data_IF_682086595808
#
_entry.id   IF_682086595808
#
_cell.length_a   1.000
_cell.length_b   1.000
_cell.length_c   1.000
_cell.angle_alpha   90.00
_cell.angle_beta   90.00
_cell.angle_gamma   90.00
#
_symmetry.space_group_name_H-M   'P 1'
#
loop_
_entity.id
_entity.type
_entity.pdbx_description
1 polymer ?
#
# COMPACT_ATOMS: atom_id res chain seq x y z
N UNK A 1 16.97 71.56 -28.35
CA UNK A 1 18.09 70.40 -28.14
C UNK A 1 17.71 69.63 -26.67
N UNK A 2 17.15 68.67 -27.26
CA UNK A 2 16.92 67.60 -26.08
C UNK A 2 17.45 66.19 -26.81
N UNK A 3 18.12 66.22 -26.29
CA UNK A 3 19.59 64.79 -26.28
C UNK A 3 19.37 64.03 -25.15
N UNK A 4 18.12 63.00 -25.52
CA UNK A 4 17.90 61.70 -24.92
C UNK A 4 18.75 60.56 -24.66
N UNK A 5 19.52 60.30 -23.63
CA UNK A 5 20.18 59.14 -23.44
C UNK A 5 19.56 58.11 -23.03
N UNK A 6 19.48 57.02 -23.48
CA UNK A 6 19.48 55.37 -23.05
C UNK A 6 19.76 54.92 -22.15
N UNK A 7 19.55 53.93 -21.60
CA UNK A 7 20.22 53.47 -20.34
C UNK A 7 21.19 52.34 -20.64
N UNK A 8 22.50 52.33 -19.87
CA UNK A 8 23.43 51.27 -20.71
C UNK A 8 22.74 49.92 -20.51
N UNK A 9 23.27 48.89 -20.86
CA UNK A 9 22.10 47.81 -21.24
C UNK A 9 23.05 46.92 -19.92
N UNK A 10 23.12 46.94 -18.73
CA UNK A 10 23.85 45.70 -17.86
C UNK A 10 24.26 44.69 -18.94
N UNK A 11 25.38 44.14 -19.54
CA UNK A 11 25.29 42.49 -19.78
C UNK A 11 25.41 41.62 -18.26
N UNK A 12 24.18 40.93 -18.50
CA UNK A 12 24.13 39.82 -17.46
C UNK A 12 25.09 38.57 -17.49
N UNK A 13 26.59 39.25 -16.68
CA UNK A 13 27.69 37.75 -17.05
C UNK A 13 26.60 36.38 -16.24
N UNK A 14 27.24 36.01 -17.44
CA UNK A 14 26.77 34.16 -16.87
C UNK A 14 27.45 33.83 -15.79
N UNK A 15 26.28 33.14 -14.98
CA UNK A 15 26.75 32.66 -13.98
C UNK A 15 27.74 31.25 -13.89
N UNK A 16 28.71 31.47 -14.06
CA UNK A 16 29.76 30.29 -14.33
C UNK A 16 29.27 29.06 -13.61
N UNK A 17 28.92 27.78 -13.92
CA UNK A 17 28.69 27.05 -12.83
C UNK A 17 29.55 26.40 -12.79
N UNK A 18 30.08 26.32 -11.73
CA UNK A 18 31.05 26.46 -10.07
C UNK A 18 31.23 24.48 -10.45
N UNK A 19 31.06 23.57 -11.24
CA UNK A 19 31.55 22.44 -10.86
C UNK A 19 32.79 22.32 -11.03
N UNK A 20 32.82 22.11 -9.12
CA UNK A 20 34.36 21.88 -9.23
C UNK A 20 34.89 20.63 -9.83
N UNK A 21 36.16 21.17 -10.62
CA UNK A 21 36.81 20.32 -11.51
C UNK A 21 37.98 19.14 -10.73
N UNK A 22 37.07 18.55 -9.45
CA UNK A 22 37.82 17.93 -8.70
C UNK A 22 37.01 16.13 -9.54
N UNK A 23 38.19 15.33 -9.39
CA UNK A 23 37.80 14.38 -10.09
C UNK A 23 36.40 13.77 -8.91
N UNK A 24 35.90 13.06 -10.16
CA UNK A 24 34.26 12.55 -9.33
C UNK A 24 35.41 11.37 -8.22
N UNK A 25 34.29 11.28 -6.61
CA UNK A 25 34.89 10.36 -6.03
C UNK A 25 33.18 9.65 -5.20
N UNK A 26 33.68 8.59 -4.26
CA UNK A 26 32.59 8.06 -4.29
C UNK A 26 31.92 8.91 -2.54
N UNK A 27 31.03 9.47 -2.28
CA UNK A 27 30.72 10.34 -1.00
C UNK A 27 29.86 9.31 -0.09
N UNK A 28 28.96 8.45 -0.85
CA UNK A 28 28.21 7.27 -0.07
C UNK A 28 28.57 5.75 -0.44
N UNK A 29 28.49 5.15 0.35
CA UNK A 29 28.44 3.84 0.06
C UNK A 29 27.09 2.99 1.18
N UNK A 30 25.78 2.53 1.01
CA UNK A 30 24.74 1.72 1.81
C UNK A 30 24.72 0.42 1.16
N UNK A 31 24.24 -0.69 1.86
CA UNK A 31 23.33 -1.33 2.15
C UNK A 31 22.04 -1.43 0.55
N UNK A 32 22.16 -2.24 -0.34
CA UNK A 32 20.89 -1.52 -1.33
C UNK A 32 19.54 -2.08 -0.13
N UNK A 33 19.37 -3.05 0.11
CA UNK A 33 17.84 -3.24 0.93
C UNK A 33 18.35 -2.12 1.70
N UNK A 34 18.72 -1.22 2.69
CA UNK A 34 18.18 0.13 2.96
C UNK A 34 17.14 0.35 2.37
N UNK A 35 18.08 0.78 0.97
CA UNK A 35 17.52 2.18 -0.20
C UNK A 35 15.86 1.64 -0.31
N UNK A 36 15.65 0.00 -0.48
CA UNK A 36 14.62 -0.62 -0.77
C UNK A 36 13.73 -0.44 0.14
N UNK A 37 13.94 -0.34 1.35
CA UNK A 37 12.70 -0.44 2.31
C UNK A 37 12.38 1.23 2.64
N UNK A 38 13.42 2.36 2.48
CA UNK A 38 13.03 3.77 2.45
C UNK A 38 12.73 4.20 1.02
N UNK A 39 12.46 3.81 0.38
CA UNK A 39 11.75 4.24 -1.05
C UNK A 39 10.26 4.47 -0.91
N UNK A 40 9.66 3.63 -0.35
CA UNK A 40 8.50 3.30 0.16
C UNK A 40 8.15 4.49 0.29
N UNK A 41 8.21 5.31 1.40
CA UNK A 41 8.13 5.57 2.45
C UNK A 41 8.67 7.43 2.21
N UNK A 42 9.16 7.41 0.59
CA UNK A 42 9.51 8.82 -0.06
C UNK A 42 8.40 9.62 -0.30
N UNK A 43 8.01 10.88 -0.21
CA UNK A 43 6.87 11.76 -0.63
C UNK A 43 6.69 11.51 -2.13
N UNK A 44 5.30 11.55 -2.81
CA UNK A 44 5.18 12.29 -4.37
C UNK A 44 4.73 13.02 -4.51
N UNK A 45 5.21 13.58 -5.68
CA UNK A 45 4.56 14.92 -5.94
C UNK A 45 4.21 16.38 -4.42
N UNK A 46 4.78 16.15 -3.95
CA UNK A 46 4.76 17.30 -2.76
C UNK A 46 5.51 18.23 -2.93
N UNK A 47 5.34 19.62 -2.11
CA UNK A 47 6.08 20.68 -2.73
C UNK A 47 7.52 20.54 -1.88
N UNK A 48 7.57 19.71 -1.19
CA UNK A 48 8.96 19.78 -0.58
C UNK A 48 9.65 18.64 -0.56
N UNK A 49 10.08 19.30 -2.46
CA UNK A 49 10.93 18.24 -2.88
C UNK A 49 11.79 17.44 -2.76
N UNK A 50 12.62 17.82 -1.61
CA UNK A 50 13.47 17.01 -0.54
C UNK A 50 13.04 16.32 -0.22
N UNK A 51 11.70 15.53 0.36
CA UNK A 51 11.12 14.48 0.59
C UNK A 51 10.94 13.82 -0.56
N UNK A 52 10.89 13.80 -2.15
CA UNK A 52 11.02 12.80 -2.86
C UNK A 52 12.12 11.90 -2.85
N UNK A 53 13.10 12.05 -2.33
CA UNK A 53 14.55 11.50 -2.13
C UNK A 53 14.44 11.13 -0.48
N UNK A 54 15.68 9.96 -0.64
CA UNK A 54 16.13 9.28 0.90
C UNK A 54 17.49 10.15 2.05
N UNK A 55 17.15 10.64 2.64
CA UNK A 55 18.39 10.44 3.33
C UNK A 55 19.39 10.20 3.92
N UNK A 56 20.29 10.05 3.42
CA UNK A 56 21.72 9.48 4.04
C UNK A 56 22.74 9.76 4.40
N UNK A 57 23.13 9.72 6.12
CA UNK A 57 23.77 10.65 6.91
C UNK A 57 24.58 9.64 7.56
N UNK A 58 26.08 10.00 8.00
CA UNK A 58 27.27 9.43 8.97
C UNK A 58 26.20 10.06 10.53
N UNK A 59 26.58 8.45 11.10
CA UNK A 59 26.11 8.43 13.18
C UNK A 59 27.95 8.76 13.30
N UNK A 60 27.68 9.02 14.73
CA UNK A 60 29.08 9.44 15.51
C UNK A 60 29.70 7.96 15.70
N UNK A 61 29.18 6.80 15.66
CA UNK A 61 29.96 5.55 15.60
C UNK A 61 30.18 4.96 14.30
N UNK A 62 30.16 5.62 13.05
CA UNK A 62 30.87 5.47 11.84
C UNK A 62 29.70 4.67 10.90
N UNK A 63 28.79 3.90 11.89
CA UNK A 63 27.36 3.98 10.96
C UNK A 63 26.95 4.61 10.52
N UNK A 64 25.97 4.28 8.82
CA UNK A 64 25.31 5.34 8.19
C UNK A 64 23.63 4.97 8.34
N UNK A 65 23.11 6.54 8.94
CA UNK A 65 21.64 6.20 8.71
C UNK A 65 20.66 6.76 7.45
N UNK A 66 19.80 5.87 7.23
CA UNK A 66 19.01 5.97 6.03
C UNK A 66 17.60 6.49 6.23
N UNK A 67 16.94 7.05 5.77
CA UNK A 67 15.50 7.59 6.18
C UNK A 67 14.89 8.45 4.69
N UNK A 68 13.63 7.56 4.91
CA UNK A 68 12.51 8.45 4.15
C UNK A 68 11.21 9.07 4.94
N UNK A 69 10.70 9.84 4.09
CA UNK A 69 9.61 10.18 4.76
C UNK A 69 8.46 10.84 3.81
N UNK A 70 6.92 10.68 3.92
CA UNK A 70 6.21 11.12 3.39
C UNK A 70 5.72 12.33 3.94
N UNK A 71 5.84 12.64 5.08
CA UNK A 71 5.60 13.43 6.30
C UNK A 71 4.68 13.43 7.34
N UNK A 72 3.88 12.01 6.59
CA UNK A 72 2.78 11.20 7.82
C UNK A 72 2.99 9.75 8.07
N UNK A 73 4.64 9.37 7.62
CA UNK A 73 4.59 8.07 7.62
C UNK A 73 6.43 8.50 7.63
N UNK A 74 7.51 7.32 8.46
CA UNK A 74 8.91 7.44 8.35
C UNK A 74 9.12 5.87 8.22
N UNK A 75 10.72 5.63 7.77
CA UNK A 75 11.64 4.62 8.28
C UNK A 75 12.82 5.02 8.27
N UNK A 76 13.36 4.82 9.69
CA UNK A 76 15.03 4.79 9.64
C UNK A 76 15.34 3.48 9.61
N UNK A 77 16.60 2.75 8.41
CA UNK A 77 17.45 1.81 8.82
C UNK A 77 18.62 2.96 9.11
N UNK A 78 19.40 1.43 9.93
CA UNK A 78 20.77 1.93 9.97
C UNK A 78 21.46 0.79 9.30
N UNK A 79 22.35 1.61 8.71
CA UNK A 79 23.59 0.44 8.29
C UNK A 79 24.90 0.54 9.11
N UNK A 80 25.14 -0.74 9.74
CA UNK A 80 26.29 -0.97 10.30
C UNK A 80 27.53 -0.51 9.31
N UNK A 81 27.85 -1.10 8.52
CA UNK A 81 28.86 -1.41 7.69
C UNK A 81 28.70 -0.19 6.32
N UNK A 82 28.03 0.75 6.59
CA UNK A 82 27.67 1.68 5.82
C UNK A 82 28.90 2.95 5.79
N UNK A 83 29.05 3.77 4.71
CA UNK A 83 30.02 4.85 4.51
C UNK A 83 29.09 5.86 3.84
N UNK A 84 29.10 7.06 4.70
CA UNK A 84 28.80 8.33 4.03
C UNK A 84 29.60 9.77 4.71
N UNK A 85 30.33 10.43 3.88
CA UNK A 85 31.52 11.62 4.25
C UNK A 85 30.57 12.64 4.47
N UNK A 86 29.35 12.85 4.21
CA UNK A 86 28.84 13.97 4.45
C UNK A 86 26.85 13.64 4.22
N UNK A 87 25.69 14.28 4.91
CA UNK A 87 24.61 14.20 5.12
C UNK A 87 24.14 14.49 3.36
N UNK A 88 23.46 13.90 2.75
CA UNK A 88 23.00 13.55 1.61
C UNK A 88 21.77 13.43 1.51
N UNK A 89 21.02 14.28 0.28
CA UNK A 89 19.06 12.90 -0.22
C UNK A 89 19.89 13.05 -1.99
N UNK A 90 19.07 11.72 -1.57
CA UNK A 90 19.47 10.32 -2.84
C UNK A 90 17.95 10.52 -3.75
N UNK A 91 18.22 10.84 -4.74
CA UNK A 91 16.92 10.70 -5.46
C UNK A 91 16.90 8.73 -5.91
N UNK A 92 16.27 7.78 -6.62
CA UNK A 92 16.44 6.62 -6.51
C UNK A 92 15.11 6.09 -7.59
N UNK A 93 16.01 6.02 -8.98
CA UNK A 93 14.85 5.40 -9.90
C UNK A 93 14.58 4.23 -9.24
N UNK A 94 12.73 4.20 -10.16
CA UNK A 94 12.18 2.19 -10.29
C UNK A 94 13.36 1.49 -10.61
N UNK A 95 13.97 1.79 -12.01
CA UNK A 95 14.96 0.70 -12.35
C UNK A 95 15.91 0.17 -11.43
N UNK A 96 16.72 1.58 -10.81
CA UNK A 96 17.63 0.72 -10.20
C UNK A 96 17.42 0.26 -8.97
N UNK A 97 16.19 0.36 -8.56
CA UNK A 97 15.36 -0.15 -7.01
C UNK A 97 15.61 -2.02 -7.12
N UNK A 98 15.34 -2.23 -8.57
CA UNK A 98 15.58 -3.99 -9.40
C UNK A 98 16.51 -4.12 -9.08
N UNK A 99 17.53 -3.75 -8.55
CA UNK A 99 18.70 -4.10 -8.39
C UNK A 99 19.04 -4.04 -7.00
N UNK A 100 18.53 -3.79 -5.89
CA UNK A 100 18.59 -3.87 -4.77
C UNK A 100 18.25 -5.60 -3.89
N UNK A 101 18.94 -6.14 -3.64
CA UNK A 101 19.22 -7.08 -3.18
C UNK A 101 20.07 -7.54 -2.47
N UNK A 102 20.47 -8.80 -1.44
CA UNK A 102 21.14 -8.86 -0.15
C UNK A 102 22.73 -8.76 -0.69
N UNK A 103 23.39 -8.36 0.10
CA UNK A 103 24.91 -8.15 -0.50
C UNK A 103 25.04 -7.16 -0.97
N UNK A 104 24.11 -6.47 -2.08
CA UNK A 104 24.34 -5.38 -2.78
C UNK A 104 24.57 -4.46 -2.93
N UNK A 105 24.75 -3.00 -2.70
CA UNK A 105 25.29 -1.78 -2.21
C UNK A 105 24.88 -0.73 -3.28
N UNK A 106 24.65 0.81 -2.87
CA UNK A 106 24.43 1.86 -3.43
C UNK A 106 25.51 2.18 -3.56
N UNK A 107 26.12 2.73 -4.06
CA UNK A 107 26.75 3.85 -4.30
C UNK A 107 26.80 5.55 -4.83
N UNK A 108 26.84 6.10 -4.45
CA UNK A 108 26.56 7.62 -4.34
C UNK A 108 27.83 8.71 -4.80
N UNK A 109 28.02 9.12 -5.90
CA UNK A 109 29.20 10.11 -6.19
C UNK A 109 29.09 11.60 -5.70
N UNK A 110 30.26 12.29 -5.44
CA UNK A 110 30.06 13.96 -5.77
C UNK A 110 30.13 14.44 -6.60
N UNK A 111 29.74 14.02 -8.26
CA UNK A 111 28.60 14.31 -8.71
C UNK A 111 27.69 14.05 -9.17
N UNK A 112 27.14 13.40 -8.30
CA UNK A 112 25.73 12.83 -8.53
C UNK A 112 25.08 11.63 -9.33
N UNK A 113 26.23 10.62 -9.52
CA UNK A 113 26.25 9.36 -10.37
C UNK A 113 25.55 8.52 -8.96
N UNK A 114 24.94 7.53 -9.40
CA UNK A 114 24.80 6.33 -8.64
C UNK A 114 25.00 5.11 -9.19
N UNK A 115 25.19 3.80 -8.94
CA UNK A 115 25.88 2.98 -9.18
C UNK A 115 25.10 2.16 -7.99
N UNK A 116 24.29 1.03 -8.93
CA UNK A 116 24.18 -0.37 -7.71
C UNK A 116 25.11 -1.22 -8.13
N UNK A 117 25.40 -2.09 -6.95
CA UNK A 117 26.58 -2.86 -7.35
C UNK A 117 26.25 -3.94 -6.65
N UNK A 118 26.67 -5.23 -7.13
CA UNK A 118 26.69 -6.82 -6.51
C UNK A 118 27.36 -6.76 -5.37
N UNK A 119 27.76 -8.11 -4.46
CA UNK A 119 28.49 -8.15 -3.37
C UNK A 119 29.86 -8.19 -3.77
N UNK A 120 30.46 -8.12 -5.15
CA UNK A 120 31.64 -8.39 -5.57
C UNK A 120 32.11 -6.87 -6.08
N UNK A 121 31.23 -6.24 -5.84
CA UNK A 121 31.84 -4.82 -6.53
C UNK A 121 31.07 -4.34 -7.99
N UNK A 122 30.69 -5.32 -8.62
CA UNK A 122 30.41 -5.37 -10.01
C UNK A 122 29.24 -4.79 -10.10
N UNK A 123 28.95 -4.24 -11.69
CA UNK A 123 28.02 -2.89 -11.55
C UNK A 123 26.76 -3.56 -11.64
N UNK A 124 25.56 -3.29 -11.39
CA UNK A 124 24.11 -4.26 -12.06
C UNK A 124 23.43 -3.05 -12.60
N UNK A 125 23.59 -1.39 -11.95
CA UNK A 125 22.68 -0.27 -12.57
C UNK A 125 23.60 0.51 -12.35
N UNK A 126 23.29 1.90 -13.68
CA UNK A 126 24.10 3.07 -13.44
C UNK A 126 23.11 4.11 -13.44
N UNK A 127 22.91 5.03 -12.57
CA UNK A 127 22.23 6.26 -12.33
C UNK A 127 22.72 8.09 -12.53
N UNK A 128 23.01 8.26 -13.46
CA UNK A 128 23.99 9.22 -14.29
C UNK A 128 23.35 10.53 -13.94
N UNK A 129 24.55 11.45 -12.69
CA UNK A 129 23.92 13.01 -13.27
C UNK A 129 23.16 13.71 -12.11
N UNK A 130 22.28 12.51 -11.79
CA UNK A 130 20.81 13.30 -11.47
C UNK A 130 20.03 12.73 -10.33
N UNK A 131 21.28 11.77 -9.49
CA UNK A 131 21.38 11.29 -7.64
C UNK A 131 21.34 11.69 -6.64
N UNK A 132 21.45 13.54 -6.77
CA UNK A 132 21.63 14.06 -5.61
C UNK A 132 19.90 15.10 -5.64
N UNK A 133 19.67 15.70 -4.54
CA UNK A 133 19.05 16.72 -4.19
C UNK A 133 19.29 17.63 -3.16
N UNK A 134 19.19 18.73 -3.42
CA UNK A 134 19.15 19.95 -2.68
C UNK A 134 18.91 19.82 -1.82
N UNK A 135 18.79 20.65 -0.71
CA UNK A 135 17.43 20.99 0.30
C UNK A 135 18.34 20.26 1.98
N UNK A 136 17.86 21.04 2.63
CA UNK A 136 17.60 20.41 4.08
C UNK A 136 16.09 19.47 4.64
N UNK A 137 16.99 18.45 4.58
CA UNK A 137 16.30 17.19 5.47
C UNK A 137 15.47 17.39 7.07
N UNK A 138 14.23 17.04 7.16
CA UNK A 138 13.75 17.36 8.78
C UNK A 138 14.38 16.40 9.35
N UNK A 139 14.75 16.97 10.42
CA UNK A 139 15.24 15.79 11.83
C UNK A 139 14.26 14.97 12.40
N UNK A 140 13.83 13.78 11.91
CA UNK A 140 12.99 12.79 12.15
C UNK A 140 13.35 12.51 14.10
N UNK A 141 14.02 12.58 14.75
CA UNK A 141 14.25 12.61 15.65
C UNK A 141 13.73 13.62 16.73
N UNK A 142 13.60 14.55 16.37
CA UNK A 142 12.04 15.32 17.18
C UNK A 142 11.24 14.50 17.42
N UNK A 143 10.81 13.82 16.12
CA UNK A 143 9.58 13.13 16.39
C UNK A 143 9.58 11.76 16.75
N UNK A 144 10.75 11.24 16.14
CA UNK A 144 10.99 9.61 17.24
C UNK A 144 11.93 9.44 18.19
N UNK A 145 11.78 10.07 19.22
CA UNK A 145 11.97 9.64 20.79
C UNK A 145 11.52 8.38 20.92
N UNK A 146 11.95 7.59 21.24
CA UNK A 146 11.85 5.97 21.54
C UNK A 146 11.77 6.12 22.65
N UNK A 147 11.90 6.92 23.89
CA UNK A 147 11.48 6.71 25.31
C UNK A 147 10.39 6.79 25.92
N UNK A 148 9.68 6.03 26.77
CA UNK A 148 8.43 5.72 27.35
C UNK A 148 7.05 5.58 26.30
N UNK A 149 7.63 4.42 24.84
CA UNK A 149 6.89 4.07 24.08
C UNK A 149 7.09 2.39 25.26
N UNK A 150 5.58 1.48 25.45
CA UNK A 150 4.88 0.34 26.14
C UNK A 150 4.54 -0.15 24.33
N UNK A 151 5.35 -1.30 24.80
CA UNK A 151 4.93 -2.85 23.55
C UNK A 151 3.73 -2.72 23.50
N UNK A 152 3.13 -2.17 22.40
CA UNK A 152 1.29 -1.69 22.29
C UNK A 152 0.71 -2.48 21.71
N UNK A 153 1.09 -3.45 20.55
CA UNK A 153 0.24 -4.94 20.04
C UNK A 153 1.04 -5.98 20.76
N UNK A 154 0.62 -6.85 21.54
CA UNK A 154 0.96 -7.68 22.02
C UNK A 154 0.81 -8.96 21.22
N UNK A 155 1.95 -9.66 20.91
CA UNK A 155 1.91 -10.72 19.78
C UNK A 155 2.35 -11.02 18.51
N UNK A 156 2.80 -11.60 17.88
CA UNK A 156 3.34 -11.94 16.84
C UNK A 156 2.47 -12.02 15.36
N UNK A 157 2.13 -11.09 14.59
CA UNK A 157 1.47 -10.92 13.54
C UNK A 157 1.99 -11.44 12.19
N UNK A 158 1.50 -12.09 11.34
CA UNK A 158 2.17 -13.01 10.09
C UNK A 158 2.45 -11.33 9.28
N UNK A 159 4.24 -11.06 9.65
CA UNK A 159 4.50 -10.12 8.35
C UNK A 159 4.12 -9.75 7.29
N UNK A 160 3.85 -10.57 6.28
CA UNK A 160 3.73 -10.38 4.96
C UNK A 160 2.55 -9.71 5.16
N UNK A 161 0.88 -10.21 6.08
CA UNK A 161 -0.16 -9.80 5.36
C UNK A 161 0.08 -8.43 6.50
N UNK A 162 0.87 -7.92 7.20
CA UNK A 162 1.75 -6.35 7.63
C UNK A 162 2.28 -5.74 6.75
N UNK A 163 3.39 -6.33 5.85
CA UNK A 163 3.78 -5.71 4.81
C UNK A 163 2.88 -5.55 3.44
N UNK A 164 1.81 -6.35 3.19
CA UNK A 164 1.15 -5.74 2.37
C UNK A 164 -0.30 -4.81 2.58
N UNK A 165 -0.35 -4.48 4.51
CA UNK A 165 -0.96 -3.57 4.73
C UNK A 165 -0.32 -2.20 4.88
N UNK A 166 1.23 -2.54 5.67
CA UNK A 166 1.66 -0.96 5.76
C UNK A 166 2.52 -0.45 4.23
N UNK A 167 2.31 -1.55 2.91
CA UNK A 167 2.90 -1.08 1.68
C UNK A 167 4.89 -1.34 1.85
N UNK A 168 5.39 -2.10 3.20
CA UNK A 168 6.51 -2.04 3.31
C UNK A 168 7.58 -2.57 2.92
N UNK A 169 7.01 -4.13 1.82
CA UNK A 169 7.61 -5.14 1.30
C UNK A 169 8.17 -6.52 2.47
N UNK A 170 8.23 -7.51 1.58
CA UNK A 170 8.50 -8.76 2.49
C UNK A 170 9.73 -9.71 3.13
N UNK A 171 10.43 -8.44 3.55
CA UNK A 171 11.79 -8.30 3.85
C UNK A 171 12.17 -9.05 5.32
N UNK A 172 11.09 -8.50 6.03
CA UNK A 172 10.71 -8.88 7.21
C UNK A 172 10.36 -10.06 8.14
N UNK A 173 11.15 -10.52 8.96
CA UNK A 173 11.20 -11.63 9.65
C UNK A 173 9.69 -11.26 10.84
N UNK A 174 9.89 -10.22 11.18
CA UNK A 174 9.20 -9.47 12.41
C UNK A 174 9.21 -8.15 12.58
N UNK A 175 7.79 -7.95 12.85
CA UNK A 175 7.42 -6.31 13.25
C UNK A 175 6.89 -6.20 14.63
N UNK A 176 6.82 -5.42 15.02
CA UNK A 176 6.81 -5.08 16.55
C UNK A 176 5.85 -3.69 16.91
N UNK A 177 5.19 -3.13 17.34
CA UNK A 177 4.43 -2.44 17.63
C UNK A 177 5.10 -1.50 18.84
N UNK A 178 4.93 0.23 18.78
CA UNK A 178 5.17 0.69 20.37
C UNK A 178 4.04 2.06 20.19
N UNK A 179 3.20 1.79 21.32
CA UNK A 179 2.81 3.09 21.60
C UNK A 179 2.92 3.85 22.99
N UNK A 180 2.84 5.01 23.08
CA UNK A 180 2.91 6.05 24.00
C UNK A 180 1.30 6.29 24.79
N UNK A 181 1.37 7.78 24.23
CA UNK A 181 -0.14 8.17 23.87
C UNK A 181 -0.99 8.69 22.92
N UNK A 182 -1.93 9.47 23.06
CA UNK A 182 -2.53 9.57 22.09
C UNK A 182 -2.35 10.73 21.11
N UNK A 183 -1.24 11.15 20.95
CA UNK A 183 -0.93 12.20 20.44
C UNK A 183 0.66 11.96 19.80
N UNK A 184 1.14 10.66 20.28
CA UNK A 184 2.12 10.48 19.84
C UNK A 184 2.59 9.20 18.57
N UNK A 185 3.34 9.20 18.02
CA UNK A 185 3.37 8.34 16.74
C UNK A 185 3.22 6.74 16.90
N UNK A 186 2.37 6.39 15.97
CA UNK A 186 2.66 4.30 16.12
C UNK A 186 3.77 4.23 15.39
N UNK A 187 4.52 4.00 16.68
CA UNK A 187 6.49 3.16 15.92
C UNK A 187 6.16 1.97 16.14
N UNK A 188 6.88 1.28 15.07
CA UNK A 188 7.05 0.54 14.91
C UNK A 188 8.87 -0.04 14.82
N UNK A 189 8.97 -1.48 15.03
CA UNK A 189 10.66 -2.20 14.87
C UNK A 189 10.43 -2.75 14.28
N UNK A 190 11.07 -3.19 13.39
CA UNK A 190 10.75 -4.40 11.88
C UNK A 190 12.54 -4.73 12.01
N UNK A 191 12.51 -6.74 12.03
CA UNK A 191 13.49 -7.40 12.53
C UNK A 191 13.77 -8.26 11.15
N UNK A 192 15.04 -8.78 11.61
CA UNK A 192 15.35 -10.54 10.33
C UNK A 192 15.47 -9.73 8.98
N UNK A 193 16.19 -8.22 9.28
CA UNK A 193 16.70 -7.96 7.67
C UNK A 193 18.26 -7.55 7.13
N UNK A 194 18.33 -9.25 7.16
CA UNK A 194 19.93 -8.83 6.95
C UNK A 194 21.03 -8.23 8.40
N UNK A 195 21.73 -7.33 8.28
CA UNK A 195 22.44 -6.74 9.42
C UNK A 195 21.64 -5.09 9.37
N UNK A 196 20.64 -4.98 9.07
CA UNK A 196 19.90 -3.79 9.37
C UNK A 196 19.17 -3.82 10.56
N UNK A 197 19.24 -2.73 11.05
CA UNK A 197 18.30 -2.41 12.36
C UNK A 197 17.25 -1.27 11.50
N UNK A 198 16.24 -1.71 11.60
CA UNK A 198 14.84 -1.18 11.12
C UNK A 198 13.63 -0.36 12.06
N UNK A 199 14.08 0.89 12.41
CA UNK A 199 12.07 1.41 12.88
C UNK A 199 11.45 2.22 11.78
N UNK A 200 10.36 2.64 12.36
CA UNK A 200 9.55 4.11 12.11
C UNK A 200 8.59 3.93 12.59
N UNK A 201 7.88 4.92 11.77
CA UNK A 201 6.69 5.83 12.80
C UNK A 201 5.46 6.07 11.73
N UNK A 202 4.43 5.35 12.31
CA UNK A 202 3.08 6.23 11.70
C UNK A 202 2.60 7.29 12.12
N UNK A 203 1.98 9.03 11.64
CA UNK A 203 1.86 10.15 12.48
C UNK A 203 -0.02 9.92 12.87
N UNK A 204 -0.26 9.98 14.13
CA UNK A 204 -1.59 9.92 14.25
C UNK A 204 -2.52 10.92 13.42
N UNK A 205 -3.28 10.63 12.72
CA UNK A 205 -4.19 11.42 12.55
C UNK A 205 -5.25 12.22 13.25
N UNK A 206 -5.48 13.40 13.49
CA UNK A 206 -5.70 14.73 14.10
C UNK A 206 -7.40 14.46 14.03
N UNK A 207 -7.70 14.54 14.91
CA UNK A 207 -9.81 14.24 14.69
C UNK A 207 -10.67 13.39 14.40
N UNK A 208 -10.23 11.91 14.12
CA UNK A 208 -10.38 10.60 13.51
C UNK A 208 -10.57 10.15 14.63
N UNK A 209 -11.49 9.05 14.75
CA UNK A 209 -12.36 8.48 15.67
C UNK A 209 -11.58 7.18 15.62
N UNK A 210 -10.83 7.19 17.11
CA UNK A 210 -9.58 6.12 17.55
C UNK A 210 -10.23 4.66 17.99
N UNK A 211 -11.96 4.47 18.42
CA UNK A 211 -12.34 3.34 19.14
C UNK A 211 -12.31 2.36 18.17
N UNK A 212 -12.78 0.90 18.31
CA UNK A 212 -13.09 0.24 17.88
C UNK A 212 -15.00 0.56 17.33
N UNK A 213 -15.31 -0.34 16.14
CA UNK A 213 -16.62 0.29 15.73
C UNK A 213 -17.80 -0.25 16.63
N UNK A 214 -18.47 0.21 17.56
CA UNK A 214 -19.41 -0.32 18.64
C UNK A 214 -20.81 -0.61 17.96
N UNK A 215 -20.86 -0.31 16.17
CA UNK A 215 -22.23 -0.85 16.08
C UNK A 215 -22.19 -2.64 15.62
N UNK A 216 -20.22 -3.00 15.47
CA UNK A 216 -19.82 -4.31 15.19
C UNK A 216 -21.25 -5.09 15.71
N UNK A 217 -21.79 -6.45 14.94
CA UNK A 217 -22.89 -6.88 15.73
C UNK A 217 -22.01 -8.08 17.00
N UNK A 218 -22.90 -8.27 17.86
CA UNK A 218 -22.04 -9.50 18.32
C UNK A 218 -22.43 -10.80 18.08
N UNK A 219 -21.24 -11.71 18.28
CA UNK A 219 -21.51 -13.00 17.22
C UNK A 219 -22.84 -13.30 18.02
N UNK A 220 -23.02 -13.71 16.85
CA UNK A 220 -24.63 -14.60 16.76
C UNK A 220 -24.53 -15.79 16.98
N UNK A 221 -24.66 -17.00 17.27
CA UNK A 221 -24.54 -18.38 17.41
C UNK A 221 -24.98 -18.73 16.25
N UNK A 222 -23.77 -19.28 14.93
CA UNK A 222 -24.08 -20.06 14.26
C UNK A 222 -24.78 -21.50 14.32
N UNK A 223 -25.70 -21.47 14.02
CA UNK A 223 -26.46 -23.08 14.07
C UNK A 223 -26.57 -23.23 12.63
N UNK A 224 -25.73 -24.49 12.11
CA UNK A 224 -25.85 -25.36 10.83
C UNK A 224 -27.33 -25.83 11.16
N UNK A 225 -28.35 -24.93 10.82
CA UNK A 225 -29.68 -25.84 10.54
C UNK A 225 -28.80 -27.19 9.48
N UNK A 226 -29.03 -28.30 9.59
CA UNK A 226 -29.22 -29.33 9.01
C UNK A 226 -30.55 -29.12 8.24
N UNK A 227 -30.25 -29.19 6.62
CA UNK A 227 -31.38 -29.01 5.93
C UNK A 227 -32.36 -30.09 6.48
N UNK A 228 -33.33 -29.18 6.83
CA UNK A 228 -34.76 -29.74 6.81
C UNK A 228 -35.08 -30.81 5.66
N UNK A 229 -34.41 -32.17 5.99
CA UNK A 229 -34.54 -33.25 5.24
C UNK A 229 -34.92 -34.53 6.11
N UNK A 230 -35.60 -34.49 7.21
CA UNK A 230 -36.08 -36.35 7.83
C UNK A 230 -37.44 -35.13 8.38
N UNK A 231 -38.58 -34.72 8.03
CA UNK A 231 -39.92 -34.88 8.74
C UNK A 231 -40.97 -34.98 7.08
N UNK A 232 -41.07 -36.44 7.04
CA UNK A 232 -42.72 -37.03 7.47
C UNK A 232 -43.53 -35.86 6.92
N UNK A 233 -44.65 -36.07 5.70
CA UNK A 233 -45.62 -35.59 4.96
C UNK A 233 -46.74 -35.20 5.98
N UNK A 234 -46.67 -33.71 6.45
CA UNK A 234 -48.14 -33.36 7.23
C UNK A 234 -48.01 -31.79 6.61
N UNK A 235 -48.91 -31.56 5.96
CA UNK A 235 -49.20 -30.23 5.27
C UNK A 235 -49.22 -28.94 6.02
N UNK A 236 -49.65 -27.37 4.96
CA UNK A 236 -50.27 -26.58 5.45
C UNK A 236 -49.85 -25.56 6.31
N UNK A 237 -49.33 -24.59 6.06
CA UNK A 237 -50.17 -22.84 5.39
C UNK A 237 -49.00 -22.06 5.52
N UNK A 238 -48.78 -20.99 4.68
CA UNK A 238 -48.24 -19.95 4.29
C UNK A 238 -47.09 -19.42 4.49
N UNK A 239 -46.42 -19.77 3.66
CA UNK A 239 -44.97 -18.64 2.84
C UNK A 239 -45.83 -17.32 2.41
N UNK A 240 -45.48 -16.23 2.53
CA UNK A 240 -46.29 -14.87 2.22
C UNK A 240 -45.22 -14.65 0.93
N UNK A 241 -46.54 -14.59 -0.32
CA UNK A 241 -46.67 -14.59 -1.81
C UNK A 241 -45.13 -13.39 -2.22
N UNK A 242 -44.03 -14.34 -2.80
CA UNK A 242 -42.99 -12.48 -3.21
C UNK A 242 -43.89 -12.24 -4.14
N UNK A 243 -44.19 -10.25 -3.47
CA UNK A 243 -45.09 -9.94 -4.39
C UNK A 243 -44.55 -9.61 -6.05
N UNK A 244 -43.03 -10.00 -6.48
CA UNK A 244 -42.96 -10.16 -7.46
C UNK A 244 -43.04 -11.50 -8.35
N UNK A 245 -43.44 -12.26 -7.61
CA UNK A 245 -43.93 -13.84 -8.49
C UNK A 245 -44.57 -13.72 -9.61
N UNK A 246 -45.95 -13.07 -9.12
CA UNK A 246 -46.76 -13.29 -10.90
C UNK A 246 -45.88 -12.48 -12.38
N UNK A 247 -45.37 -11.16 -11.76
CA UNK A 247 -44.47 -10.80 -13.01
C UNK A 247 -43.34 -11.62 -13.58
N UNK A 248 -42.84 -12.26 -12.55
CA UNK A 248 -42.03 -12.96 -12.72
C UNK A 248 -42.46 -14.60 -13.91
N UNK A 249 -43.86 -15.27 -13.47
CA UNK A 249 -44.49 -15.76 -14.32
C UNK A 249 -44.59 -15.09 -15.64
N UNK A 250 -45.33 -14.00 -15.70
CA UNK A 250 -45.55 -13.60 -16.98
C UNK A 250 -44.21 -12.99 -17.88
N UNK A 251 -43.75 -13.23 -17.56
CA UNK A 251 -41.89 -12.68 -17.62
C UNK A 251 -41.15 -13.85 -18.55
N UNK A 252 -41.48 -15.35 -17.64
CA UNK A 252 -40.83 -16.48 -18.74
C UNK A 252 -41.71 -16.86 -19.63
N UNK A 253 -43.04 -16.62 -19.19
CA UNK A 253 -44.23 -17.13 -20.21
C UNK A 253 -43.75 -16.02 -21.29
N UNK A 254 -43.81 -15.18 -21.90
CA UNK A 254 -43.45 -14.02 -22.68
C UNK A 254 -42.27 -14.31 -23.34
N UNK A 255 -41.02 -14.39 -22.58
CA UNK A 255 -39.94 -14.71 -22.87
C UNK A 255 -39.55 -16.06 -23.38
N UNK A 256 -40.41 -17.19 -23.44
CA UNK A 256 -40.28 -18.87 -23.58
C UNK A 256 -39.25 -19.17 -22.48
N UNK A 257 -39.19 -18.39 -21.60
CA UNK A 257 -37.19 -18.73 -20.94
C UNK A 257 -37.11 -18.55 -19.78
N UNK A 258 -36.74 -19.89 -18.80
CA UNK A 258 -37.07 -19.82 -17.34
C UNK A 258 -35.40 -19.80 -16.72
N UNK A 259 -34.59 -18.63 -16.77
CA UNK A 259 -33.51 -18.49 -16.47
C UNK A 259 -33.44 -17.57 -15.31
N UNK A 260 -32.31 -17.93 -14.66
CA UNK A 260 -32.62 -16.30 -13.14
C UNK A 260 -32.01 -15.09 -13.66
N UNK A 261 -30.62 -15.25 -14.63
CA UNK A 261 -31.02 -13.95 -15.25
C UNK A 261 -31.61 -12.96 -15.94
N UNK A 262 -32.71 -14.02 -16.63
CA UNK A 262 -33.56 -12.94 -17.34
C UNK A 262 -34.68 -12.19 -16.25
N UNK A 263 -34.85 -13.11 -15.30
CA UNK A 263 -35.67 -12.75 -13.76
C UNK A 263 -34.84 -11.25 -13.43
N UNK A 264 -33.76 -11.32 -13.23
CA UNK A 264 -32.76 -10.40 -12.39
C UNK A 264 -32.96 -9.27 -13.12
N UNK A 265 -32.66 -8.97 -14.34
CA UNK A 265 -32.64 -7.85 -15.48
C UNK A 265 -34.08 -7.43 -15.52
N UNK A 266 -34.76 -7.99 -15.88
CA UNK A 266 -36.45 -7.81 -16.09
C UNK A 266 -36.75 -6.98 -14.85
N UNK A 267 -36.38 -7.66 -13.62
CA UNK A 267 -37.10 -7.03 -12.68
C UNK A 267 -36.52 -6.09 -11.61
N UNK A 268 -35.09 -6.34 -11.69
CA UNK A 268 -33.98 -5.38 -11.29
C UNK A 268 -33.76 -6.33 -9.98
N UNK A 269 -33.94 -7.21 -9.38
CA UNK A 269 -33.60 -7.93 -8.33
C UNK A 269 -32.41 -9.07 -8.47
N UNK A 270 -31.42 -8.91 -7.27
CA UNK A 270 -30.16 -9.95 -6.76
C UNK A 270 -30.57 -11.19 -7.08
N UNK A 271 -29.96 -12.24 -7.42
CA UNK A 271 -29.48 -13.94 -7.91
C UNK A 271 -30.43 -14.51 -6.64
N UNK A 272 -30.20 -14.21 -5.87
CA UNK A 272 -30.94 -15.33 -4.71
C UNK A 272 -32.49 -14.89 -4.78
N UNK A 273 -32.87 -13.92 -5.23
CA UNK A 273 -34.71 -13.62 -5.03
C UNK A 273 -34.95 -14.05 -6.60
N UNK A 274 -34.01 -14.07 -7.71
CA UNK A 274 -34.70 -14.46 -8.83
C UNK A 274 -34.45 -16.26 -8.63
N UNK A 275 -33.34 -16.65 -8.54
CA UNK A 275 -33.57 -18.17 -8.02
C UNK A 275 -34.67 -18.69 -7.59
N UNK A 276 -34.67 -17.73 -6.14
CA UNK A 276 -36.29 -17.88 -5.46
C UNK A 276 -37.78 -18.45 -6.02
N UNK A 277 -37.85 -17.04 -7.18
CA UNK A 277 -38.80 -16.61 -7.78
C UNK A 277 -38.65 -17.70 -9.02
N UNK A 278 -37.48 -18.49 -9.35
CA UNK A 278 -37.97 -19.42 -10.09
C UNK A 278 -37.91 -21.11 -9.31
N UNK A 279 -37.57 -21.24 -8.49
CA UNK A 279 -38.17 -22.46 -7.66
C UNK A 279 -39.34 -22.46 -6.94
N UNK A 280 -39.94 -21.15 -6.55
CA UNK A 280 -41.66 -21.32 -6.83
C UNK A 280 -41.96 -21.39 -7.77
N UNK A 281 -41.85 -21.32 -8.88
CA UNK A 281 -42.47 -21.28 -10.63
C UNK A 281 -42.02 -23.01 -10.26
N UNK A 282 -41.36 -23.75 -10.06
CA UNK A 282 -40.69 -24.96 -10.43
C UNK A 282 -41.87 -25.70 -9.43
N UNK A 283 -41.80 -25.69 -7.90
CA UNK A 283 -43.14 -25.79 -6.63
C UNK A 283 -44.49 -25.90 -7.31
N UNK A 284 -44.39 -24.98 -7.83
CA UNK A 284 -45.93 -25.08 -8.48
C UNK A 284 -46.08 -25.49 -9.85
N UNK A 285 -45.39 -26.29 -10.94
CA UNK A 285 -45.39 -27.03 -11.59
C UNK A 285 -45.48 -25.73 -12.95
N UNK A 286 -44.93 -24.93 -13.21
CA UNK A 286 -44.85 -23.74 -14.29
C UNK A 286 -43.51 -24.19 -15.07
N UNK A 287 -42.14 -24.68 -14.13
CA UNK A 287 -41.13 -24.77 -14.89
C UNK A 287 -40.59 -26.03 -14.56
N UNK A 288 -39.49 -26.89 -15.32
CA UNK A 288 -39.09 -28.12 -14.87
C UNK A 288 -37.56 -27.65 -13.51
N UNK A 289 -37.28 -28.65 -13.18
CA UNK A 289 -36.22 -28.91 -12.77
C UNK A 289 -34.48 -28.36 -13.06
N UNK A 290 -33.72 -27.94 -12.59
CA UNK A 290 -32.76 -27.15 -13.36
C UNK A 290 -32.40 -28.14 -14.17
N UNK A 291 -31.99 -27.79 -15.11
CA UNK A 291 -30.75 -28.93 -16.69
C UNK A 291 -29.33 -28.41 -15.93
N UNK A 292 -28.64 -29.40 -16.46
CA UNK A 292 -27.35 -29.49 -16.44
C UNK A 292 -26.52 -27.94 -17.05
N UNK A 293 -27.64 -27.44 -18.13
CA UNK A 293 -27.57 -26.32 -18.98
C UNK A 293 -27.78 -25.03 -17.97
N UNK A 294 -28.36 -25.11 -16.73
CA UNK A 294 -28.24 -24.31 -16.46
C UNK A 294 -29.62 -23.48 -16.63
N UNK A 295 -30.90 -24.42 -17.43
CA UNK A 295 -31.92 -23.46 -17.84
C UNK A 295 -33.11 -24.37 -17.46
N UNK A 296 -34.40 -23.84 -17.46
CA UNK A 296 -35.45 -24.80 -17.08
C UNK A 296 -36.34 -24.60 -17.99
N UNK A 297 -36.70 -25.58 -18.36
CA UNK A 297 -38.05 -25.87 -19.01
C UNK A 297 -39.42 -25.55 -19.10
N UNK A 298 -40.24 -24.36 -19.99
CA UNK A 298 -41.56 -24.42 -19.02
C UNK A 298 -42.38 -25.45 -19.51
N UNK A 299 -43.38 -25.65 -18.34
CA UNK A 299 -44.06 -27.00 -18.24
C UNK A 299 -45.48 -26.87 -18.71
N UNK A 300 -45.78 -25.80 -18.63
CA UNK A 300 -47.06 -25.00 -19.10
C UNK A 300 -47.49 -24.57 -20.50
N UNK A 301 -48.01 -24.80 -21.59
CA UNK A 301 -48.15 -24.34 -22.48
C UNK A 301 -49.92 -23.48 -22.42
N UNK A 302 -49.65 -22.40 -22.48
CA UNK A 302 -50.43 -21.15 -22.85
C UNK A 302 -51.91 -22.09 -22.20
#
# INVERSE_FOLDING_TARGET
MNSNTAPEQLAIAGTEDTRSNATPHMIARVNSIAIKIAAPFMAKGDIRYYLNGINIRPLEDGSVMVVATDGHRYVVARDQEGYCEREIIVSVSKDGLKHAAAGNTLDVMSNGDAKWLDKHAAPLFFQVGNSLIEGKFPRIENVASTLGYSEGISGAVMPQYLADALKIGEYFRSIRFFTKDDDSPLMFVAGGIADLEVFGGIMKLRDCFDGLPNWFPKPVPFELTEAPGSLLLTGAEDAPEDGLYDDAVQLVKAHKRASISLVQRHLRIGYNRAARLLDMMEQAGIVSAMQSNGNREILVSA
#
